data_IF_416882195767
#
_entry.id   IF_416882195767
#
_cell.length_a   1.000
_cell.length_b   1.000
_cell.length_c   1.000
_cell.angle_alpha   90.00
_cell.angle_beta   90.00
_cell.angle_gamma   90.00
#
_symmetry.space_group_name_H-M   'P 1'
#
loop_
_entity.id
_entity.type
_entity.pdbx_description
1 polymer ?
#
# COMPACT_ATOMS: atom_id res chain seq x y z
N UNK A 1 -14.15 0.28 37.35
CA UNK A 1 -12.96 0.45 37.39
C UNK A 1 -12.38 1.92 37.03
N UNK A 2 -11.16 2.99 37.70
CA UNK A 2 -10.74 3.84 37.83
C UNK A 2 -9.79 3.98 36.01
N UNK A 3 -8.62 3.08 36.07
CA UNK A 3 -8.04 2.88 34.71
C UNK A 3 -8.82 2.65 33.75
N UNK A 4 -10.27 2.08 33.43
CA UNK A 4 -11.22 2.61 32.83
C UNK A 4 -11.91 3.81 32.16
N UNK A 5 -12.09 4.50 33.09
CA UNK A 5 -12.78 5.33 33.20
C UNK A 5 -11.95 6.48 32.92
N UNK A 6 -10.14 6.88 32.91
CA UNK A 6 -9.57 7.23 32.56
C UNK A 6 -9.27 7.19 30.82
N UNK A 7 -9.29 6.24 30.22
CA UNK A 7 -9.09 5.78 29.39
C UNK A 7 -10.67 6.29 28.32
N UNK A 8 -11.44 5.73 28.73
CA UNK A 8 -12.47 6.94 28.07
C UNK A 8 -12.55 8.18 27.90
N UNK A 9 -12.11 8.74 29.15
CA UNK A 9 -11.83 10.12 29.37
C UNK A 9 -10.60 10.66 27.87
N UNK A 10 -9.83 10.09 28.38
CA UNK A 10 -8.84 9.76 26.86
C UNK A 10 -9.84 10.31 25.57
N UNK A 11 -9.97 8.97 24.96
CA UNK A 11 -11.04 9.00 24.12
C UNK A 11 -11.69 9.73 23.46
N UNK A 12 -12.38 10.35 24.63
CA UNK A 12 -13.86 11.56 24.61
C UNK A 12 -12.89 12.67 24.22
N UNK A 13 -11.53 12.92 24.64
CA UNK A 13 -10.93 14.52 24.63
C UNK A 13 -10.36 14.01 22.82
N UNK A 14 -9.74 13.30 22.69
CA UNK A 14 -9.22 12.67 21.33
C UNK A 14 -10.48 12.83 20.11
N UNK A 15 -11.21 11.79 20.18
CA UNK A 15 -12.76 12.01 19.43
C UNK A 15 -13.35 13.19 19.13
N UNK A 16 -13.21 13.94 20.30
CA UNK A 16 -14.44 15.67 20.23
C UNK A 16 -15.10 14.77 20.60
N UNK A 17 -16.13 13.93 21.34
CA UNK A 17 -17.26 13.09 20.88
C UNK A 17 -18.64 14.21 21.50
N UNK A 18 -18.42 15.17 22.61
CA UNK A 18 -18.69 15.98 22.89
C UNK A 18 -18.45 17.47 23.17
N UNK A 19 -17.46 17.98 22.62
CA UNK A 19 -16.58 19.01 22.60
C UNK A 19 -15.50 19.58 21.52
N UNK A 20 -14.85 20.18 21.12
CA UNK A 20 -13.79 20.10 19.99
C UNK A 20 -12.51 19.48 20.40
N UNK A 21 -12.10 18.06 19.82
CA UNK A 21 -11.08 17.31 19.93
C UNK A 21 -9.89 18.30 20.86
N UNK A 22 -9.66 17.94 21.79
CA UNK A 22 -8.10 18.11 22.42
C UNK A 22 -7.26 16.99 23.04
N UNK A 23 -5.81 16.62 21.75
CA UNK A 23 -5.19 15.57 21.90
C UNK A 23 -4.44 15.58 23.25
N UNK A 24 -4.04 17.58 23.51
CA UNK A 24 -3.13 17.73 24.55
C UNK A 24 -3.62 16.53 25.93
N UNK A 25 -4.65 17.18 26.38
CA UNK A 25 -5.55 16.23 27.44
C UNK A 25 -6.11 14.83 27.35
N UNK A 26 -6.14 14.51 25.96
CA UNK A 26 -6.00 13.12 26.11
C UNK A 26 -5.14 12.27 26.43
N UNK A 27 -4.04 13.17 25.63
CA UNK A 27 -2.53 12.17 26.34
C UNK A 27 -2.28 12.30 27.94
N UNK A 28 -2.50 13.55 28.57
CA UNK A 28 -2.48 13.31 29.84
C UNK A 28 -3.50 12.09 30.58
N UNK A 29 -5.02 12.16 30.30
CA UNK A 29 -5.62 10.85 30.55
C UNK A 29 -5.08 9.41 29.91
N UNK A 30 -4.68 9.26 28.66
CA UNK A 30 -4.29 8.18 28.17
C UNK A 30 -2.86 7.37 29.49
N UNK A 31 -2.23 8.72 29.65
CA UNK A 31 -0.83 8.77 30.13
C UNK A 31 -1.28 8.01 31.94
N UNK A 32 -2.38 8.79 32.30
CA UNK A 32 -3.01 8.29 33.72
C UNK A 32 -3.36 6.74 33.63
N UNK A 33 -3.99 6.13 32.87
CA UNK A 33 -4.95 4.81 32.10
C UNK A 33 -3.68 3.80 32.10
N UNK A 34 -2.45 4.27 31.18
CA UNK A 34 -1.39 3.44 30.45
C UNK A 34 -0.30 3.24 32.21
N UNK A 35 -0.01 4.11 32.88
CA UNK A 35 0.40 3.67 34.07
C UNK A 35 -0.20 2.85 34.80
N UNK A 36 -1.45 2.96 35.05
CA UNK A 36 -2.20 2.02 35.30
C UNK A 36 -2.78 0.72 35.03
N UNK A 37 -1.28 0.34 34.12
CA UNK A 37 -1.71 -1.24 33.54
C UNK A 37 -2.59 -1.07 32.21
N UNK A 38 -3.62 -0.57 31.75
CA UNK A 38 -4.50 -0.73 30.66
C UNK A 38 -3.58 -0.37 29.24
N UNK A 39 -3.66 -2.24 28.58
CA UNK A 39 -3.26 -2.13 27.42
C UNK A 39 -3.27 -1.06 26.21
N UNK A 40 -4.95 -0.43 26.35
CA UNK A 40 -5.34 0.15 25.31
C UNK A 40 -5.40 1.08 25.35
N UNK A 41 -5.06 1.79 26.56
CA UNK A 41 -4.37 3.23 27.18
C UNK A 41 -3.06 2.84 26.95
N UNK A 42 -1.94 2.46 26.62
CA UNK A 42 -0.77 2.14 26.41
C UNK A 42 -0.28 2.14 25.23
N UNK A 43 -1.76 1.47 24.39
CA UNK A 43 -1.34 1.67 22.99
C UNK A 43 -1.77 3.26 22.00
N UNK A 44 -2.54 3.39 23.03
CA UNK A 44 -3.21 4.82 22.34
C UNK A 44 -2.22 6.17 22.79
N UNK A 45 -1.76 6.06 24.45
CA UNK A 45 -0.07 6.80 24.20
C UNK A 45 0.76 6.92 23.25
N UNK A 46 1.09 5.32 22.95
CA UNK A 46 2.49 5.02 22.47
C UNK A 46 1.78 5.77 20.91
N UNK A 47 0.67 5.47 19.88
CA UNK A 47 0.04 6.30 18.54
C UNK A 47 0.39 8.05 19.19
N UNK A 48 0.16 8.25 19.96
CA UNK A 48 0.10 10.27 20.35
C UNK A 48 1.82 10.31 20.29
N UNK A 49 2.79 9.57 20.71
CA UNK A 49 4.06 9.81 21.28
C UNK A 49 4.77 9.09 19.56
N UNK A 50 4.40 8.60 19.14
CA UNK A 50 4.67 8.11 17.79
C UNK A 50 4.60 9.59 16.57
N UNK A 51 2.68 9.94 16.90
CA UNK A 51 2.53 10.62 15.79
C UNK A 51 3.05 12.12 15.97
N UNK A 52 2.96 12.91 17.66
CA UNK A 52 2.87 13.93 17.80
C UNK A 52 1.59 14.53 17.82
N UNK A 53 0.38 13.63 18.19
CA UNK A 53 -1.17 14.08 18.46
C UNK A 53 -0.98 14.58 19.91
N UNK A 54 -1.35 15.46 20.34
CA UNK A 54 -1.43 16.33 21.76
C UNK A 54 -0.27 16.28 22.39
N UNK A 55 1.13 16.03 22.24
CA UNK A 55 2.70 15.97 22.38
C UNK A 55 3.64 15.86 22.21
N UNK A 56 5.03 16.05 22.19
CA UNK A 56 6.11 15.85 20.98
C UNK A 56 6.09 14.15 20.81
N UNK A 57 6.48 14.30 19.86
CA UNK A 57 6.90 13.28 19.04
C UNK A 57 8.34 12.73 19.95
N UNK A 58 8.03 11.60 20.20
CA UNK A 58 9.10 10.65 21.28
C UNK A 58 8.78 9.19 20.99
N UNK A 59 9.85 8.88 19.73
CA UNK A 59 9.87 7.62 19.25
C UNK A 59 10.42 6.02 20.27
N UNK A 60 11.69 6.53 21.29
CA UNK A 60 11.59 5.72 22.23
C UNK A 60 10.97 5.20 23.59
N UNK A 61 9.72 6.35 23.92
CA UNK A 61 8.61 6.21 25.11
C UNK A 61 7.67 5.47 23.91
N UNK A 62 7.31 5.87 23.15
CA UNK A 62 6.15 5.10 21.74
C UNK A 62 6.59 3.35 22.32
N UNK A 63 7.98 3.52 21.78
CA UNK A 63 8.80 1.81 21.88
C UNK A 63 8.14 1.04 23.16
N UNK A 64 8.41 1.59 24.51
CA UNK A 64 7.96 1.20 25.42
C UNK A 64 6.92 1.01 26.36
N UNK A 65 6.14 1.66 25.68
CA UNK A 65 4.39 1.82 25.56
C UNK A 65 3.78 0.43 24.58
N UNK A 66 4.29 0.73 23.43
CA UNK A 66 3.92 -0.46 22.53
C UNK A 66 3.95 -2.12 23.18
N UNK A 67 5.51 -1.66 23.94
CA UNK A 67 6.20 -3.06 24.41
C UNK A 67 4.94 -3.86 25.59
N UNK A 68 4.68 -2.87 26.50
CA UNK A 68 4.04 -2.81 27.69
C UNK A 68 2.50 -3.56 27.11
N UNK A 69 1.85 -3.14 25.96
CA UNK A 69 0.32 -3.38 25.49
C UNK A 69 0.70 -4.61 24.58
N UNK A 70 1.86 -4.60 23.96
CA UNK A 70 2.23 -5.81 22.92
C UNK A 70 2.27 -7.22 24.30
N UNK A 71 3.05 -7.17 25.27
CA UNK A 71 2.88 -8.05 26.22
C UNK A 71 1.64 -8.39 26.80
N UNK A 72 0.70 -7.83 27.13
CA UNK A 72 -0.53 -8.23 27.35
C UNK A 72 -1.31 -8.86 26.62
N UNK A 73 -1.05 -8.87 25.21
CA UNK A 73 -1.72 -9.59 23.91
C UNK A 73 -1.89 -8.61 22.91
N UNK A 74 -2.16 -7.11 23.25
CA UNK A 74 -2.50 -6.17 22.56
C UNK A 74 -2.18 -6.33 20.84
N UNK A 75 -2.83 -6.66 20.03
CA UNK A 75 -2.89 -7.09 18.50
C UNK A 75 -2.15 -5.79 17.94
N UNK A 76 -2.73 -4.72 17.75
CA UNK A 76 -2.41 -3.52 17.64
C UNK A 76 -0.98 -2.86 17.66
N UNK A 77 -0.90 -2.93 18.73
CA UNK A 77 0.43 -2.61 19.60
C UNK A 77 1.48 -4.02 19.21
N UNK A 78 1.20 -5.07 18.87
CA UNK A 78 2.44 -6.11 18.69
C UNK A 78 2.80 -5.78 17.01
N UNK A 79 1.74 -5.32 16.04
CA UNK A 79 1.59 -4.67 14.69
C UNK A 79 2.94 -3.44 14.83
N UNK A 80 2.51 -2.92 15.42
CA UNK A 80 3.59 -1.39 15.16
C UNK A 80 4.51 -1.71 15.73
N UNK A 81 4.92 -2.30 16.87
CA UNK A 81 6.22 -2.71 17.79
C UNK A 81 6.69 -3.43 16.36
N UNK A 82 6.40 -4.67 15.84
CA UNK A 82 6.74 -5.41 14.68
C UNK A 82 7.74 -4.36 13.67
N UNK A 83 6.73 -2.89 13.31
CA UNK A 83 7.18 -2.20 12.38
C UNK A 83 8.05 -1.62 12.82
N UNK A 84 8.14 -1.49 13.81
CA UNK A 84 9.64 -0.29 14.73
C UNK A 84 10.42 -1.17 15.07
N UNK A 85 10.69 -2.23 15.02
CA UNK A 85 11.93 -3.51 14.83
C UNK A 85 12.62 -3.17 13.40
N UNK A 86 11.08 -3.88 12.38
CA UNK A 86 11.63 -3.81 10.70
C UNK A 86 12.54 -2.68 10.51
N UNK A 87 11.66 -1.44 10.97
CA UNK A 87 12.62 0.11 10.24
C UNK A 87 13.46 0.77 11.30
N UNK A 88 13.73 0.22 12.48
CA UNK A 88 14.67 0.56 13.36
C UNK A 88 14.21 1.91 13.88
N UNK A 89 12.70 2.16 13.93
CA UNK A 89 12.38 3.62 14.47
C UNK A 89 12.15 3.58 16.09
N UNK A 90 13.19 4.13 16.68
CA UNK A 90 12.86 4.58 18.31
C UNK A 90 13.62 3.65 19.02
N UNK A 91 14.46 2.54 18.32
CA UNK A 91 14.88 1.30 18.52
C UNK A 91 15.86 0.97 17.61
N UNK A 92 16.76 0.08 17.61
CA UNK A 92 17.73 -0.73 16.79
C UNK A 92 16.71 -1.84 15.75
N UNK A 93 17.09 -1.65 14.47
CA UNK A 93 16.34 -2.35 13.41
C UNK A 93 16.90 -4.14 14.17
N UNK A 94 15.89 -5.16 14.14
CA UNK A 94 15.72 -6.13 14.39
C UNK A 94 14.76 -6.95 14.10
N UNK A 95 15.49 -7.80 12.75
CA UNK A 95 14.13 -8.58 12.11
C UNK A 95 13.44 -9.76 12.89
N UNK A 96 14.39 -10.10 13.71
CA UNK A 96 14.19 -11.72 14.25
C UNK A 96 12.94 -11.07 15.29
N UNK A 97 13.07 -10.03 15.88
CA UNK A 97 11.94 -9.43 17.12
C UNK A 97 10.51 -9.15 15.68
N UNK A 98 11.20 -8.32 15.33
CA UNK A 98 9.87 -7.57 13.80
C UNK A 98 9.09 -8.94 13.21
N UNK A 99 9.70 -10.35 13.34
CA UNK A 99 9.28 -11.34 12.75
C UNK A 99 8.04 -12.21 14.15
N UNK A 100 9.09 -12.06 15.23
CA UNK A 100 8.01 -12.65 16.31
C UNK A 100 6.74 -11.89 16.97
N UNK A 101 6.81 -10.55 16.95
CA UNK A 101 5.74 -9.81 17.18
C UNK A 101 4.85 -9.35 15.80
N UNK A 102 5.16 -9.84 14.30
CA UNK A 102 4.47 -9.90 13.53
C UNK A 102 3.54 -10.94 13.22
N UNK A 103 3.95 -12.36 13.87
CA UNK A 103 3.28 -13.77 14.38
C UNK A 103 2.34 -13.53 15.58
N UNK A 104 2.46 -13.25 16.33
CA UNK A 104 1.83 -13.04 17.37
C UNK A 104 0.55 -11.82 17.22
N UNK A 105 0.87 -10.51 15.86
CA UNK A 105 -0.41 -10.14 15.67
C UNK A 105 -1.12 -10.78 14.57
N UNK A 106 -0.28 -11.52 13.59
CA UNK A 106 -0.79 -12.34 12.71
C UNK A 106 -1.62 -13.78 13.42
N UNK A 107 -1.57 -14.53 14.63
CA UNK A 107 -2.63 -15.00 14.72
C UNK A 107 -3.36 -14.65 15.69
N UNK A 108 -3.31 -13.09 15.63
CA UNK A 108 -4.36 -12.97 16.10
C UNK A 108 -5.31 -12.18 15.14
N UNK A 109 -5.08 -12.83 13.98
CA UNK A 109 -5.73 -12.66 12.65
C UNK A 109 -5.70 -10.61 12.32
N UNK A 110 -4.66 -10.19 12.24
CA UNK A 110 -4.45 -9.02 11.89
C UNK A 110 -4.00 -9.15 10.58
N UNK A 111 -4.88 -8.66 9.71
CA UNK A 111 -4.94 -9.17 8.11
C UNK A 111 -3.14 -8.28 8.01
N UNK A 112 -2.84 -7.27 8.05
CA UNK A 112 -1.90 -6.13 7.62
C UNK A 112 -0.44 -6.99 8.73
N UNK A 113 -0.19 -7.52 9.60
CA UNK A 113 0.23 -8.63 10.16
C UNK A 113 0.76 -9.90 9.34
N UNK A 114 -0.16 -10.76 9.19
CA UNK A 114 -0.42 -11.60 7.95
C UNK A 114 0.57 -11.60 6.99
N UNK A 115 -0.21 -10.16 5.98
CA UNK A 115 0.76 -9.88 4.66
C UNK A 115 2.40 -9.31 4.95
N UNK A 116 3.11 -8.75 6.05
CA UNK A 116 3.91 -8.67 6.25
C UNK A 116 4.88 -9.58 6.83
N UNK A 117 4.27 -10.59 7.43
CA UNK A 117 5.06 -11.88 7.84
C UNK A 117 5.16 -12.67 6.99
N UNK A 118 4.18 -12.49 5.24
CA UNK A 118 4.30 -13.44 4.76
C UNK A 118 5.66 -12.33 3.80
N UNK A 119 5.58 -11.36 4.00
CA UNK A 119 6.71 -11.04 3.02
C UNK A 119 8.16 -11.46 3.68
N UNK A 120 8.13 -11.32 4.99
CA UNK A 120 9.38 -11.56 5.29
C UNK A 120 9.83 -13.23 5.60
N UNK A 121 9.00 -14.00 4.95
CA UNK A 121 9.12 -15.27 4.75
C UNK A 121 9.38 -15.33 3.01
N UNK A 122 9.15 -14.90 2.56
CA UNK A 122 9.09 -14.58 1.23
C UNK A 122 10.47 -14.38 1.12
N UNK A 123 11.05 -13.30 1.84
CA UNK A 123 12.42 -12.43 1.71
C UNK A 123 13.64 -13.52 2.44
N UNK A 124 13.14 -13.94 3.83
CA UNK A 124 13.90 -14.68 4.21
C UNK A 124 15.00 -13.71 5.51
N UNK A 125 14.22 -12.63 5.63
CA UNK A 125 14.29 -11.48 6.30
C UNK A 125 14.14 -11.87 8.09
N UNK A 126 14.84 -11.85 9.01
CA UNK A 126 14.52 -11.90 10.45
C UNK A 126 14.31 -13.81 10.40
N UNK A 127 13.89 -14.56 9.46
CA UNK A 127 14.00 -16.12 9.78
C UNK A 127 13.99 -16.54 7.97
N UNK A 128 14.18 -18.10 8.40
CA UNK A 128 14.52 -18.66 6.71
C UNK A 128 13.57 -18.44 5.92
N UNK A 129 14.21 -18.49 4.80
CA UNK A 129 13.71 -17.76 3.16
C UNK A 129 12.33 -19.40 3.44
N UNK A 130 11.03 -18.99 3.23
CA UNK A 130 10.40 -20.18 3.19
C UNK A 130 9.12 -19.55 2.48
N UNK A 131 8.60 -19.75 1.16
CA UNK A 131 7.68 -19.71 0.27
C UNK A 131 6.40 -20.31 0.79
N UNK A 132 6.51 -21.60 1.16
CA UNK A 132 5.15 -22.11 1.48
C UNK A 132 4.55 -21.39 2.69
N UNK A 133 5.52 -21.08 3.65
CA UNK A 133 4.44 -20.36 4.66
C UNK A 133 4.62 -19.01 4.42
N UNK A 134 5.06 -18.43 3.45
CA UNK A 134 4.68 -17.06 2.77
C UNK A 134 3.19 -16.52 2.18
N UNK A 135 3.39 -18.10 1.14
CA UNK A 135 2.00 -18.47 0.84
C UNK A 135 0.64 -18.46 1.71
N UNK A 136 0.80 -18.91 2.48
CA UNK A 136 0.11 -19.18 3.82
C UNK A 136 -0.61 -17.85 4.61
N UNK A 137 0.70 -17.24 4.89
CA UNK A 137 0.18 -15.64 5.24
C UNK A 137 -0.58 -14.86 4.46
N UNK A 138 -0.31 -15.01 3.25
CA UNK A 138 -0.80 -14.08 2.15
C UNK A 138 -1.98 -14.80 1.76
N UNK A 139 -2.11 -16.27 2.00
CA UNK A 139 -3.49 -16.60 1.53
C UNK A 139 -4.60 -16.32 2.92
N UNK A 140 -4.41 -16.29 3.99
CA UNK A 140 -4.94 -15.80 5.34
C UNK A 140 -5.42 -14.23 5.32
N UNK A 141 -4.51 -13.51 4.80
CA UNK A 141 -4.64 -11.82 4.78
C UNK A 141 -5.54 -11.15 3.09
N UNK A 142 -5.36 -12.30 2.26
CA UNK A 142 -5.97 -12.60 0.92
C UNK A 142 -7.55 -12.83 1.14
N UNK A 143 -7.70 -13.38 2.28
CA UNK A 143 -9.06 -13.99 2.49
C UNK A 143 -9.80 -12.72 3.29
N UNK A 144 -9.21 -12.01 3.64
CA UNK A 144 -9.58 -10.87 4.68
C UNK A 144 -9.97 -9.83 4.00
N UNK A 145 -9.40 -9.91 2.58
CA UNK A 145 -9.95 -8.46 1.94
C UNK A 145 -8.69 -7.77 1.43
N UNK A 146 -7.64 -8.22 1.90
CA UNK A 146 -6.14 -7.25 2.10
C UNK A 146 -5.88 -7.47 0.57
N UNK A 147 -5.69 -5.84 -0.05
CA UNK A 147 -5.73 -5.88 -1.17
C UNK A 147 -4.10 -6.37 -1.84
N UNK A 148 -3.20 -5.81 -0.70
CA UNK A 148 -1.42 -6.17 -0.97
C UNK A 148 -1.45 -7.36 -1.23
N UNK A 149 -2.32 -8.43 0.24
CA UNK A 149 -2.01 -9.67 0.38
C UNK A 149 -2.60 -9.99 -0.89
N UNK A 150 -3.74 -9.71 -1.29
CA UNK A 150 -4.24 -10.26 -2.99
C UNK A 150 -3.45 -10.32 -4.03
N UNK A 151 -2.68 -9.15 -4.31
CA UNK A 151 -1.70 -8.88 -5.31
C UNK A 151 -0.43 -10.24 -4.78
N UNK A 152 0.54 -9.88 -3.68
CA UNK A 152 1.51 -10.97 -3.30
C UNK A 152 0.61 -12.55 -3.80
N UNK A 153 0.09 -12.99 -3.06
CA UNK A 153 -0.21 -14.22 -3.72
C UNK A 153 -0.63 -14.75 -5.10
N UNK A 154 -1.17 -13.57 -5.80
CA UNK A 154 -1.48 -13.61 -7.17
C UNK A 154 0.45 -14.01 -7.82
N UNK A 155 0.91 -13.14 -7.48
CA UNK A 155 2.48 -12.80 -7.81
C UNK A 155 2.84 -14.29 -7.58
N UNK A 156 2.89 -14.46 -6.50
CA UNK A 156 3.97 -16.44 -5.97
C UNK A 156 2.77 -17.59 -7.10
N UNK A 157 1.16 -17.26 -6.88
CA UNK A 157 0.85 -18.26 -7.63
C UNK A 157 0.96 -18.20 -9.22
N UNK A 158 1.45 -17.06 -9.67
CA UNK A 158 1.65 -16.75 -11.15
C UNK A 158 3.20 -17.34 -12.16
N UNK A 159 4.18 -16.80 -10.53
CA UNK A 159 5.68 -17.09 -11.00
C UNK A 159 6.30 -18.65 -10.07
N UNK A 160 5.27 -19.58 -9.62
CA UNK A 160 5.23 -20.86 -9.51
C UNK A 160 6.20 -20.89 -7.80
N UNK A 161 6.44 -19.97 -7.06
CA UNK A 161 6.73 -19.86 -5.71
C UNK A 161 6.02 -20.78 -4.52
N UNK A 162 6.51 -21.37 -4.07
CA UNK A 162 6.54 -22.40 -3.15
C UNK A 162 4.83 -23.37 -3.56
N UNK A 163 4.28 -23.05 -4.62
CA UNK A 163 3.69 -24.16 -4.99
C UNK A 163 3.75 -24.38 -6.77
N UNK A 164 3.19 -24.98 -7.46
CA UNK A 164 2.97 -25.12 -8.74
C UNK A 164 2.30 -24.02 -9.26
N UNK A 165 2.80 -23.21 -10.58
CA UNK A 165 2.39 -21.63 -11.04
C UNK A 165 0.89 -22.24 -11.23
N UNK A 166 0.16 -21.48 -11.11
CA UNK A 166 -1.58 -21.58 -11.77
C UNK A 166 -1.68 -19.81 -12.08
N UNK A 167 -1.70 -19.73 -13.34
CA UNK A 167 -2.22 -18.50 -13.63
C UNK A 167 -3.96 -17.97 -13.58
N UNK A 168 -4.63 -19.49 -13.50
CA UNK A 168 -5.80 -19.22 -13.78
C UNK A 168 -6.08 -18.58 -12.29
N UNK A 169 -6.01 -18.93 -10.88
CA UNK A 169 -6.44 -18.92 -9.74
C UNK A 169 -5.25 -17.07 -9.45
N UNK A 170 -4.20 -17.14 -9.96
CA UNK A 170 -3.44 -15.76 -9.83
C UNK A 170 -4.39 -14.26 -10.83
N UNK A 171 -4.94 -15.25 -11.66
CA UNK A 171 -5.49 -13.87 -12.02
C UNK A 171 -7.19 -13.65 -10.96
N UNK A 172 -7.75 -14.58 -10.86
CA UNK A 172 -8.72 -14.25 -9.95
C UNK A 172 -8.36 -13.53 -8.56
N UNK A 173 -7.14 -13.45 -7.59
CA UNK A 173 -6.75 -12.68 -6.85
C UNK A 173 -6.28 -11.52 -7.59
N UNK A 174 -5.42 -11.56 -8.62
CA UNK A 174 -5.23 -9.86 -9.22
C UNK A 174 -6.11 -9.19 -9.52
N UNK A 175 -7.24 -9.39 -10.25
CA UNK A 175 -8.50 -8.98 -10.55
C UNK A 175 -9.30 -8.37 -9.38
N UNK A 176 -9.09 -9.11 -7.86
CA UNK A 176 -8.86 -8.54 -6.67
C UNK A 176 -8.88 -7.80 -5.81
N UNK A 177 -7.41 -7.34 -6.29
CA UNK A 177 -6.65 -6.56 -5.93
C UNK A 177 -6.67 -5.13 -6.69
N UNK A 178 -7.13 -5.23 -8.28
CA UNK A 178 -6.92 -4.58 -8.74
C UNK A 178 -8.52 -3.40 -8.92
N UNK A 179 -8.98 -4.15 -8.68
CA UNK A 179 -10.71 -3.41 -8.30
C UNK A 179 -10.55 -2.87 -7.03
N UNK A 180 -10.20 -2.98 -5.99
CA UNK A 180 -9.87 -2.09 -4.82
C UNK A 180 -8.51 -0.72 -5.18
N UNK A 181 -8.42 -0.79 -6.52
CA UNK A 181 -7.41 0.17 -6.62
C UNK A 181 -6.18 0.17 -6.63
N UNK A 182 -5.11 -1.54 -6.27
CA UNK A 182 -4.29 -1.70 -6.23
C UNK A 182 -3.31 -1.16 -7.73
N UNK A 183 -2.79 -0.60 -7.93
CA UNK A 183 -1.94 0.18 -9.27
C UNK A 183 -1.25 -1.39 -9.58
N UNK A 184 -0.43 -1.91 -8.88
CA UNK A 184 0.55 -2.78 -9.29
C UNK A 184 0.02 -4.06 -10.15
N UNK A 185 -1.66 -4.28 -9.27
CA UNK A 185 -2.08 -5.29 -10.31
C UNK A 185 -3.04 -4.97 -11.22
N UNK A 186 -3.32 -3.65 -11.12
CA UNK A 186 -3.77 -3.51 -12.60
C UNK A 186 -3.23 -2.87 -13.73
N UNK A 187 -1.77 -2.62 -13.68
CA UNK A 187 -0.39 -2.71 -14.37
C UNK A 187 -0.35 -4.05 -15.13
N UNK A 188 -0.50 -5.46 -14.02
CA UNK A 188 0.06 -6.57 -14.22
C UNK A 188 -1.02 -6.96 -15.23
N UNK A 189 -2.33 -6.93 -14.65
CA UNK A 189 -3.71 -7.30 -15.87
C UNK A 189 -3.80 -6.70 -17.28
N UNK A 190 -3.40 -5.41 -16.98
CA UNK A 190 -3.20 -4.95 -18.41
C UNK A 190 -1.48 -5.79 -19.70
N UNK A 191 -0.62 -5.88 -18.36
CA UNK A 191 0.28 -6.65 -19.05
C UNK A 191 -0.03 -8.32 -19.96
N UNK A 192 -0.88 -8.69 -19.00
CA UNK A 192 -1.36 -10.46 -18.95
C UNK A 192 -2.51 -10.19 -19.88
N UNK A 193 -3.29 -9.30 -20.44
CA UNK A 193 -4.61 -9.25 -21.29
C UNK A 193 -3.28 -8.78 -22.76
N UNK A 194 -2.35 -8.41 -22.45
CA UNK A 194 -1.27 -7.60 -23.73
C UNK A 194 -0.91 -8.83 -24.56
N UNK A 195 -0.06 -9.69 -23.92
CA UNK A 195 0.68 -10.36 -24.39
C UNK A 195 -0.61 -11.64 -24.22
N UNK A 196 -1.40 -12.02 -23.69
CA UNK A 196 -2.24 -13.39 -23.94
C UNK A 196 -1.86 -14.02 -23.36
N UNK A 197 -1.43 -13.94 -22.03
CA UNK A 197 -0.62 -15.09 -21.12
C UNK A 197 -2.29 -15.47 -20.59
N UNK A 198 -2.10 -17.05 -21.48
CA UNK A 198 -3.04 -18.11 -20.37
C UNK A 198 -4.30 -17.52 -21.42
N UNK A 199 -4.49 -16.67 -22.14
CA UNK A 199 -5.86 -16.62 -22.82
C UNK A 199 -5.83 -15.79 -24.57
N UNK A 200 -6.78 -14.92 -24.91
CA UNK A 200 -6.70 -14.70 -25.98
C UNK A 200 -5.88 -13.04 -25.39
N UNK A 201 -5.55 -12.26 -26.47
CA UNK A 201 -4.86 -10.91 -26.13
C UNK A 201 -6.22 -9.91 -26.48
N UNK A 202 -6.38 -8.99 -25.62
CA UNK A 202 -7.71 -8.20 -25.98
C UNK A 202 -6.92 -6.70 -25.34
N UNK A 203 -6.73 -6.29 -26.55
CA UNK A 203 -6.33 -4.56 -26.42
C UNK A 203 -7.49 -3.72 -25.66
N UNK A 204 -8.33 -4.22 -25.79
CA UNK A 204 -9.51 -2.79 -25.23
C UNK A 204 -9.36 -3.14 -24.02
N UNK A 205 -9.70 -4.21 -22.95
CA UNK A 205 -9.35 -4.66 -21.50
C UNK A 205 -8.22 -3.77 -21.27
N UNK A 206 -7.18 -4.62 -21.83
CA UNK A 206 -5.53 -3.99 -21.63
C UNK A 206 -6.18 -2.61 -20.92
N UNK A 207 -6.23 -1.30 -22.56
CA UNK A 207 -6.51 0.14 -21.91
C UNK A 207 -7.12 0.18 -20.71
N UNK A 208 -8.12 -0.37 -20.78
CA UNK A 208 -9.04 0.16 -19.50
C UNK A 208 -8.04 -0.25 -18.21
N UNK A 209 -7.27 -1.10 -18.01
CA UNK A 209 -6.28 -1.36 -16.82
C UNK A 209 -5.12 -0.43 -16.66
N UNK A 210 -4.24 -0.15 -18.14
CA UNK A 210 -3.71 0.89 -18.26
C UNK A 210 -4.07 2.14 -17.79
N UNK A 211 -5.41 2.47 -18.32
CA UNK A 211 -5.70 3.84 -17.86
C UNK A 211 -5.92 3.95 -16.10
N UNK A 212 -6.57 3.33 -15.12
CA UNK A 212 -6.35 2.83 -13.69
C UNK A 212 -4.96 3.10 -13.19
N UNK A 213 -3.81 2.07 -13.77
CA UNK A 213 -2.82 2.37 -13.76
C UNK A 213 -2.19 3.71 -13.89
N UNK A 214 -2.33 3.96 -14.71
CA UNK A 214 -1.62 5.54 -15.07
C UNK A 214 -2.43 6.38 -14.59
N UNK A 215 -3.50 6.36 -14.02
CA UNK A 215 -3.90 7.23 -13.24
C UNK A 215 -3.63 7.55 -12.01
N UNK A 216 -3.18 6.47 -11.37
CA UNK A 216 -2.61 6.30 -10.27
C UNK A 216 -0.66 6.50 -10.45
N UNK A 217 -0.29 7.42 -11.80
CA UNK A 217 1.41 7.83 -11.58
C UNK A 217 2.39 6.21 -11.93
N UNK A 218 1.80 4.97 -12.12
CA UNK A 218 2.51 4.35 -12.74
C UNK A 218 2.98 4.37 -14.22
N UNK A 219 4.58 4.63 -14.05
CA UNK A 219 5.01 4.98 -15.56
C UNK A 219 4.88 3.94 -16.22
N UNK A 220 5.39 3.38 -16.64
CA UNK A 220 5.06 1.79 -17.45
C UNK A 220 3.59 2.02 -17.92
N UNK A 221 3.05 2.20 -17.04
CA UNK A 221 1.82 2.34 -17.45
C UNK A 221 1.03 3.57 -18.24
N UNK A 222 1.55 4.79 -18.18
CA UNK A 222 1.47 5.75 -18.67
C UNK A 222 2.08 5.87 -19.92
N UNK A 223 3.40 4.81 -20.13
CA UNK A 223 3.93 5.35 -21.47
C UNK A 223 3.18 4.38 -22.22
N UNK A 224 2.99 2.56 -22.19
CA UNK A 224 1.66 2.32 -22.91
C UNK A 224 0.59 2.66 -23.76
N UNK A 225 -0.31 3.24 -22.76
CA UNK A 225 -1.07 3.89 -22.67
C UNK A 225 -1.48 5.27 -24.04
N UNK A 226 -0.23 5.81 -23.55
CA UNK A 226 0.22 6.94 -24.50
C UNK A 226 0.30 6.65 -26.02
N UNK A 227 1.36 5.31 -25.92
CA UNK A 227 1.54 4.62 -27.11
C UNK A 227 -0.14 4.08 -28.07
N UNK A 228 -0.89 3.23 -27.17
CA UNK A 228 -2.07 2.95 -27.33
C UNK A 228 -2.47 4.10 -28.31
N UNK A 229 -2.68 5.33 -27.46
CA UNK A 229 -3.70 6.18 -27.91
C UNK A 229 -3.24 7.17 -29.29
N UNK A 230 -1.40 7.21 -29.32
CA UNK A 230 -0.95 7.29 -30.67
C UNK A 230 -1.14 6.57 -31.57
N UNK A 231 -1.54 5.13 -31.88
CA UNK A 231 -1.40 4.22 -32.61
C UNK A 231 -3.13 3.33 -32.72
N UNK A 232 -4.12 3.93 -31.66
CA UNK A 232 -5.21 3.94 -31.92
C UNK A 232 -5.74 2.26 -31.67
N UNK A 233 -5.06 1.71 -31.00
CA UNK A 233 -4.98 -0.05 -29.70
C UNK A 233 -5.51 0.27 -28.85
N UNK A 234 -6.29 -0.74 -28.72
CA UNK A 234 -7.49 -0.96 -27.66
C UNK A 234 -8.47 0.32 -27.44
N UNK A 235 -8.24 1.45 -28.32
CA UNK A 235 -8.87 3.22 -28.12
C UNK A 235 -8.92 3.55 -29.07
N UNK A 236 -9.67 4.52 -29.13
CA UNK A 236 -9.55 5.46 -30.45
C UNK A 236 -8.29 6.12 -31.28
N UNK A 237 -7.92 6.09 -31.62
CA UNK A 237 -6.25 7.19 -31.84
C UNK A 237 -6.58 9.13 -31.22
N UNK A 238 -5.57 9.20 -30.29
CA UNK A 238 -6.07 10.69 -29.95
C UNK A 238 -4.58 11.28 -29.69
N UNK A 239 -3.68 11.67 -30.72
CA UNK A 239 -2.47 12.68 -30.14
C UNK A 239 -2.57 13.12 -29.41
N UNK A 240 -3.76 14.23 -28.46
CA UNK A 240 -3.32 14.85 -27.63
C UNK A 240 -3.37 14.23 -26.58
N UNK A 241 -3.84 13.21 -26.13
CA UNK A 241 -4.24 12.40 -24.85
C UNK A 241 -2.96 11.46 -25.28
N UNK A 242 -2.12 11.00 -26.18
CA UNK A 242 -0.58 10.40 -26.49
C UNK A 242 -0.08 11.61 -25.72
N UNK A 243 0.13 12.61 -26.09
CA UNK A 243 1.16 13.88 -25.52
C UNK A 243 0.85 13.90 -24.39
N UNK A 244 0.05 14.24 -23.48
CA UNK A 244 -0.70 14.05 -22.38
C UNK A 244 0.26 13.40 -21.38
N UNK A 245 -0.33 11.50 -21.62
CA UNK A 245 0.52 11.18 -21.43
C UNK A 245 1.87 10.45 -21.38
N UNK A 246 2.76 10.96 -22.48
CA UNK A 246 3.95 10.65 -22.67
C UNK A 246 4.56 12.13 -21.85
N UNK A 247 4.10 12.54 -21.56
CA UNK A 247 4.50 14.23 -21.09
C UNK A 247 4.75 13.70 -19.32
N UNK A 248 3.76 12.96 -18.59
CA UNK A 248 3.78 12.24 -17.90
C UNK A 248 4.59 11.17 -17.38
N UNK A 249 4.62 10.02 -17.97
CA UNK A 249 5.65 9.19 -18.48
C UNK A 249 7.28 9.51 -18.31
N UNK A 250 7.69 11.04 -19.23
CA UNK A 250 8.66 11.47 -19.29
C UNK A 250 9.37 12.47 -17.43
N UNK A 251 8.14 12.88 -16.93
CA UNK A 251 8.58 13.74 -16.02
C UNK A 251 9.43 12.65 -14.36
N UNK A 252 8.89 11.41 -15.11
CA UNK A 252 9.38 10.47 -14.22
C UNK A 252 10.79 9.51 -14.31
N UNK A 253 11.26 10.27 -15.45
CA UNK A 253 13.00 10.31 -16.13
C UNK A 253 13.09 8.77 -17.17
N UNK A 254 11.63 8.75 -17.88
CA UNK A 254 11.53 7.96 -18.83
C UNK A 254 12.08 8.59 -20.50
N UNK A 255 13.34 8.46 -20.61
CA UNK A 255 13.51 9.00 -22.29
C UNK A 255 13.25 8.43 -23.44
N UNK A 256 12.57 7.50 -23.58
CA UNK A 256 11.65 6.78 -24.72
C UNK A 256 10.70 7.83 -24.87
N UNK A 257 9.55 8.51 -23.34
CA UNK A 257 8.52 8.90 -23.22
C UNK A 257 8.66 9.83 -24.00
N UNK A 258 9.84 10.70 -23.61
CA UNK A 258 10.09 12.17 -24.26
C UNK A 258 10.44 12.03 -25.87
N UNK A 259 11.11 11.41 -26.29
CA UNK A 259 11.41 10.87 -27.54
C UNK A 259 9.86 10.69 -28.54
N UNK A 260 8.99 9.93 -27.93
CA UNK A 260 7.54 9.84 -28.46
C UNK A 260 6.79 10.46 -28.55
N UNK A 261 6.62 11.95 -27.01
CA UNK A 261 6.08 13.24 -26.92
C UNK A 261 6.19 13.72 -28.33
N UNK A 262 7.63 13.55 -28.70
CA UNK A 262 7.71 14.70 -30.13
C UNK A 262 7.15 13.89 -30.80
N UNK A 263 7.28 12.99 -30.99
CA UNK A 263 6.46 12.07 -32.30
C UNK A 263 5.00 12.66 -32.39
N UNK A 264 4.42 11.85 -31.08
CA UNK A 264 2.64 12.58 -31.15
C UNK A 264 2.87 13.94 -31.70
N UNK A 265 3.81 15.24 -30.86
CA UNK A 265 3.69 16.69 -31.53
C UNK A 265 3.81 16.44 -33.38
N UNK A 266 4.50 15.64 -33.65
CA UNK A 266 4.15 16.11 -34.76
C UNK A 266 3.36 15.87 -36.00
N UNK A 267 2.21 14.79 -35.45
CA UNK A 267 1.02 14.58 -35.75
C UNK A 267 0.01 15.50 -35.19
N UNK A 268 0.12 16.71 -34.74
CA UNK A 268 -0.51 17.41 -34.08
C UNK A 268 -0.54 18.85 -34.82
N UNK A 269 -1.56 19.90 -34.78
CA UNK A 269 -1.78 21.28 -35.04
C UNK A 269 -1.62 22.00 -33.86
N UNK A 270 -1.20 23.33 -34.08
CA UNK A 270 -0.46 24.37 -33.14
C UNK A 270 -1.80 24.26 -31.67
N UNK A 271 -2.95 24.45 -32.14
CA UNK A 271 -3.97 24.47 -31.30
C UNK A 271 -4.28 23.55 -30.26
N UNK A 272 -3.78 21.81 -30.90
CA UNK A 272 -3.68 20.67 -30.31
C UNK A 272 -2.51 20.86 -29.43
N UNK A 273 -1.34 21.25 -29.80
CA UNK A 273 -0.62 20.86 -28.66
C UNK A 273 -0.76 22.22 -27.34
N UNK A 274 -1.23 23.20 -27.64
CA UNK A 274 -1.51 24.26 -26.94
C UNK A 274 -2.16 23.49 -25.83
N UNK A 275 -3.76 23.02 -26.38
CA UNK A 275 -4.44 22.15 -25.27
C UNK A 275 -3.87 21.24 -24.54
N UNK A 276 -3.14 20.11 -25.25
CA UNK A 276 -2.12 18.81 -24.66
C UNK A 276 -1.59 19.57 -23.48
N UNK A 277 -0.89 20.81 -23.75
CA UNK A 277 0.28 21.69 -22.60
C UNK A 277 -0.68 21.69 -21.35
N UNK A 278 -1.74 22.74 -21.70
CA UNK A 278 -2.58 22.89 -21.00
C UNK A 278 -3.23 21.67 -20.06
N UNK A 279 -3.52 20.54 -20.53
CA UNK A 279 -3.80 20.10 -19.64
C UNK A 279 -2.98 18.98 -18.56
N UNK A 280 -1.83 19.08 -19.66
CA UNK A 280 -0.49 18.60 -18.84
C UNK A 280 0.13 19.59 -17.45
N UNK A 281 -0.44 20.83 -17.63
CA UNK A 281 -0.44 21.70 -16.22
C UNK A 281 -1.54 21.42 -15.32
N UNK A 282 -2.65 21.06 -15.77
CA UNK A 282 -3.60 20.86 -14.67
C UNK A 282 -3.70 19.82 -14.14
N UNK A 283 -3.47 19.03 -14.98
CA UNK A 283 -3.27 17.20 -14.37
C UNK A 283 -1.38 17.11 -13.24
N UNK A 284 -0.83 17.66 -13.39
CA UNK A 284 0.83 18.43 -12.49
C UNK A 284 -0.08 19.12 -11.30
N UNK A 285 -1.02 19.73 -10.91
CA UNK A 285 -1.07 20.38 -10.12
C UNK A 285 -2.60 20.26 -9.12
N UNK A 286 -2.52 18.78 -9.32
CA UNK A 286 -3.88 17.75 -8.35
C UNK A 286 -2.78 16.68 -8.02
#
# INVERSE_FOLDING_TARGET
DHTGAQYILGRINDEGMRTNPDPAEAVKWFRKAANGGKAEAQFALAVSLERGEGCVINLEEAVNWYTLAAEQGHASAQFNLAGMYAHGCGIMADDEKAVYYFQLAAEQAVASAQCNLGAMYEQGSGVEQNFSSAMHWYELAAGQGLCRAQYNLAVMLHAGRGVAADLKEALVWYRQAAKQGHAAAQYTLARIFLHGEGMDVDEVIAAKWLKLAAEQDVPEAQLILADFYLRGRGVPEDFVLAYVWFNRASSHGLDIAEKNKRQAARCMTPEQIAQAQEISRTHLAA
#
